data_IF_762199892484
#
_entry.id   IF_762199892484
#
_cell.length_a   1.000
_cell.length_b   1.000
_cell.length_c   1.000
_cell.angle_alpha   90.00
_cell.angle_beta   90.00
_cell.angle_gamma   90.00
#
_symmetry.space_group_name_H-M   'P 1'
#
loop_
_entity.id
_entity.type
_entity.pdbx_description
1 polymer ?
#
# COMPACT_ATOMS: atom_id res chain seq x y z
N UNK A 1 -32.75 10.21 19.90
CA UNK A 1 -32.29 9.47 18.44
C UNK A 1 -30.53 9.81 18.43
N UNK A 2 -29.49 8.99 19.34
CA UNK A 2 -28.40 9.34 19.30
C UNK A 2 -27.77 8.81 17.74
N UNK A 3 -27.25 9.73 16.91
CA UNK A 3 -26.73 9.15 15.55
C UNK A 3 -25.59 8.40 16.07
N UNK A 4 -24.72 7.29 16.21
CA UNK A 4 -23.52 6.84 16.80
C UNK A 4 -22.84 7.19 15.65
N UNK A 5 -21.83 8.09 15.46
CA UNK A 5 -21.07 8.63 14.48
C UNK A 5 -20.09 7.33 14.42
N UNK A 6 -19.70 6.44 13.49
CA UNK A 6 -19.08 4.67 13.25
C UNK A 6 -17.59 5.89 12.91
N UNK A 7 -17.27 5.96 13.93
CA UNK A 7 -15.56 6.20 13.91
C UNK A 7 -14.88 5.84 12.30
N UNK A 8 -14.15 6.20 11.41
CA UNK A 8 -13.75 6.34 10.75
C UNK A 8 -12.30 4.78 11.43
N UNK A 9 -12.74 4.14 11.23
CA UNK A 9 -11.14 3.10 10.95
C UNK A 9 -10.65 3.36 10.31
N UNK A 10 -9.36 4.21 10.84
CA UNK A 10 -8.75 4.74 9.75
C UNK A 10 -7.73 3.56 9.42
N UNK A 11 -8.15 2.74 8.26
CA UNK A 11 -6.99 1.89 7.90
C UNK A 11 -5.53 2.11 7.60
N UNK A 12 -4.27 1.55 8.61
CA UNK A 12 -3.40 1.49 8.80
C UNK A 12 -2.78 0.83 7.40
N UNK A 13 -1.99 1.21 6.88
CA UNK A 13 -0.92 0.72 6.15
C UNK A 13 0.31 0.53 6.60
N UNK A 14 0.96 -1.34 5.99
CA UNK A 14 2.41 -1.16 6.03
C UNK A 14 2.30 -2.06 5.14
N UNK A 15 3.87 -2.11 5.15
CA UNK A 15 4.94 -2.42 3.82
C UNK A 15 5.18 -3.85 4.08
N UNK A 16 5.83 -4.99 3.34
CA UNK A 16 6.27 -6.41 3.78
C UNK A 16 7.70 -5.41 3.55
N UNK A 17 8.61 -6.37 4.80
CA UNK A 17 9.87 -5.56 5.29
C UNK A 17 10.80 -6.54 4.08
N UNK A 18 11.88 -6.98 4.37
CA UNK A 18 13.06 -7.04 3.55
C UNK A 18 12.61 -8.64 2.91
N UNK A 19 11.88 -9.49 3.78
CA UNK A 19 12.06 -10.90 3.44
C UNK A 19 10.09 -10.80 3.22
N UNK A 20 9.95 -11.61 1.84
CA UNK A 20 8.39 -12.31 1.20
C UNK A 20 7.79 -12.51 2.56
N UNK A 21 6.76 -12.15 2.92
CA UNK A 21 5.78 -13.19 3.98
C UNK A 21 4.61 -13.71 3.41
N UNK A 22 4.10 -14.74 4.54
CA UNK A 22 3.03 -15.54 3.76
C UNK A 22 2.35 -15.26 4.00
N UNK A 23 0.65 -14.85 3.66
CA UNK A 23 -0.58 -15.00 4.06
C UNK A 23 -1.46 -16.46 4.57
N UNK A 24 -1.83 -16.29 5.37
CA UNK A 24 -2.97 -17.48 5.90
C UNK A 24 -4.07 -17.23 6.04
N UNK A 25 -4.85 -18.46 6.14
CA UNK A 25 -6.04 -18.42 6.55
C UNK A 25 -6.67 -18.07 7.82
N UNK A 26 -5.66 -18.44 8.72
CA UNK A 26 -5.69 -18.50 10.10
C UNK A 26 -4.42 -17.20 10.83
N UNK A 27 -4.36 -16.85 11.94
CA UNK A 27 -3.45 -16.35 13.08
C UNK A 27 -2.72 -17.08 13.50
N UNK A 28 -2.14 -17.93 13.07
CA UNK A 28 -0.72 -19.21 13.05
C UNK A 28 -0.44 -19.08 11.73
N UNK A 29 1.20 -19.80 12.20
CA UNK A 29 2.02 -20.54 10.88
C UNK A 29 1.57 -21.88 10.73
N UNK A 30 0.99 -22.78 11.63
CA UNK A 30 0.11 -23.75 11.28
C UNK A 30 -0.87 -23.55 10.29
N UNK A 31 -1.66 -22.70 10.14
CA UNK A 31 -2.62 -22.39 9.11
C UNK A 31 -2.20 -22.50 8.00
N UNK A 32 -3.31 -22.74 7.18
CA UNK A 32 -3.52 -22.65 5.72
C UNK A 32 -2.41 -21.86 5.10
N UNK A 33 -1.90 -21.94 3.98
CA UNK A 33 -0.60 -20.65 3.27
C UNK A 33 -1.82 -20.60 2.00
N UNK A 34 -1.72 -19.43 2.12
CA UNK A 34 -2.45 -18.70 0.45
C UNK A 34 -1.94 -18.30 0.03
N UNK A 35 -0.94 -16.91 0.33
CA UNK A 35 -0.20 -16.72 -0.82
C UNK A 35 1.49 -16.15 -0.24
N UNK A 36 2.17 -15.71 -1.34
CA UNK A 36 3.25 -15.21 -0.87
C UNK A 36 3.47 -13.85 -1.42
N UNK A 37 3.66 -12.62 -0.13
CA UNK A 37 3.71 -11.04 -0.52
C UNK A 37 5.20 -10.95 -0.85
N UNK A 38 5.55 -10.46 -1.86
CA UNK A 38 6.83 -9.86 -2.29
C UNK A 38 7.01 -8.49 -1.22
N UNK A 39 8.72 -8.37 -1.09
CA UNK A 39 9.28 -7.22 -0.47
C UNK A 39 8.50 -5.77 -1.39
N UNK A 40 8.51 -5.16 0.01
CA UNK A 40 8.20 -3.96 -0.22
C UNK A 40 6.15 -3.95 -1.15
N UNK A 41 5.64 -4.75 -0.88
CA UNK A 41 4.51 -4.43 -1.41
C UNK A 41 3.46 -3.64 0.16
N UNK A 42 2.78 -2.86 -0.34
CA UNK A 42 1.70 -2.40 0.95
C UNK A 42 0.65 -3.48 1.51
N UNK A 43 0.45 -3.93 2.02
CA UNK A 43 -1.26 -4.52 2.99
C UNK A 43 -1.42 -3.33 3.60
N UNK A 44 -3.01 -3.24 3.62
CA UNK A 44 -3.98 -2.60 4.71
C UNK A 44 -4.04 -3.22 5.24
N UNK A 45 -4.11 -2.99 6.75
CA UNK A 45 -4.19 -3.44 8.19
C UNK A 45 -5.73 -3.36 8.64
N UNK A 46 -6.86 -4.42 8.61
CA UNK A 46 -7.81 -4.57 8.89
C UNK A 46 -8.19 -4.88 10.05
N UNK A 47 -7.19 -5.38 10.97
CA UNK A 47 -7.36 -5.47 12.37
C UNK A 47 -5.97 -6.27 13.38
N UNK A 48 -5.64 -5.99 14.48
CA UNK A 48 -4.65 -6.98 14.45
C UNK A 48 -5.44 -7.48 16.14
N UNK A 49 -4.70 -9.11 16.03
CA UNK A 49 -4.47 -10.04 17.29
C UNK A 49 -3.22 -10.37 17.30
N UNK A 50 -2.72 -10.08 18.63
CA UNK A 50 -1.34 -10.37 18.92
C UNK A 50 -0.77 -9.94 18.24
N UNK A 51 0.68 -11.19 17.86
CA UNK A 51 1.47 -10.91 16.85
C UNK A 51 1.19 -11.16 15.28
N UNK A 52 -0.28 -11.06 15.13
CA UNK A 52 -0.72 -11.23 13.59
C UNK A 52 -2.01 -10.26 13.63
N UNK A 53 -1.70 -9.59 12.01
CA UNK A 53 -2.61 -9.06 11.56
C UNK A 53 -3.31 -9.47 10.70
N UNK A 54 -4.89 -9.32 10.63
CA UNK A 54 -5.77 -9.91 9.46
C UNK A 54 -5.04 -8.23 8.68
N UNK A 55 -5.43 -8.85 7.29
CA UNK A 55 -4.97 -7.32 6.31
C UNK A 55 -5.43 -8.25 4.70
N UNK A 56 -5.98 -6.65 4.35
CA UNK A 56 -6.36 -6.92 2.66
C UNK A 56 -4.68 -6.65 2.07
N UNK A 57 -4.97 -7.42 0.60
CA UNK A 57 -3.91 -7.13 -0.29
C UNK A 57 -4.20 -5.93 -1.50
N UNK A 58 -3.34 -5.89 -2.45
CA UNK A 58 -4.11 -5.55 -3.70
C UNK A 58 -4.96 -5.54 -4.35
N UNK A 59 -5.28 -6.83 -4.50
CA UNK A 59 -6.23 -7.18 -5.20
C UNK A 59 -7.53 -7.50 -3.93
N UNK A 60 -7.68 -7.12 -2.62
CA UNK A 60 -8.60 -6.79 -2.24
C UNK A 60 -8.98 -8.05 -1.14
N UNK A 61 -8.15 -9.16 -1.33
CA UNK A 61 -8.09 -10.63 -0.41
C UNK A 61 -7.89 -10.72 1.09
N UNK A 62 -8.33 -10.98 1.60
CA UNK A 62 -8.60 -11.04 3.27
C UNK A 62 -7.59 -12.09 3.90
N UNK A 63 -6.43 -11.87 4.64
CA UNK A 63 -5.36 -12.99 5.49
C UNK A 63 -4.83 -12.86 6.41
N UNK A 64 -4.22 -13.35 7.17
CA UNK A 64 -3.42 -12.81 8.21
C UNK A 64 -1.85 -13.11 7.62
N UNK A 65 -1.21 -12.14 8.66
CA UNK A 65 0.34 -12.28 8.79
C UNK A 65 0.83 -11.88 10.20
N UNK A 66 2.23 -12.36 10.28
CA UNK A 66 2.99 -12.16 11.23
C UNK A 66 3.45 -10.27 11.06
N UNK A 67 3.06 -9.67 12.00
CA UNK A 67 3.50 -8.41 11.96
C UNK A 67 4.94 -8.38 12.03
N UNK A 68 5.44 -8.79 12.64
CA UNK A 68 7.13 -9.08 12.51
C UNK A 68 8.00 -9.05 11.15
N UNK A 69 7.15 -9.48 10.12
CA UNK A 69 7.50 -9.14 8.31
C UNK A 69 7.27 -8.27 7.98
N UNK A 70 6.04 -7.22 8.56
CA UNK A 70 6.29 -5.84 8.01
C UNK A 70 6.99 -4.77 8.58
N UNK A 71 7.33 -3.50 7.67
CA UNK A 71 7.70 -2.33 8.58
C UNK A 71 7.05 -1.27 8.04
N UNK A 72 7.23 -0.19 8.93
CA UNK A 72 7.11 1.50 8.65
C UNK A 72 6.88 2.17 7.43
N UNK A 73 8.07 1.48 6.95
CA UNK A 73 8.08 2.21 5.49
C UNK A 73 7.23 2.13 3.91
N UNK A 74 7.50 2.76 3.54
CA UNK A 74 5.28 3.21 3.10
C UNK A 74 6.01 3.21 1.48
N UNK A 75 5.33 2.46 0.87
CA UNK A 75 5.56 1.65 -0.75
C UNK A 75 3.76 1.97 -1.00
N UNK A 76 3.87 2.49 -2.15
CA UNK A 76 2.54 2.10 -3.50
C UNK A 76 2.49 1.40 -4.17
N UNK A 77 1.48 0.45 -4.36
CA UNK A 77 1.52 0.29 -5.94
C UNK A 77 0.36 1.02 -7.04
N UNK A 78 0.97 0.78 -8.10
CA UNK A 78 0.07 1.75 -8.95
C UNK A 78 -0.63 0.93 -9.49
N UNK A 79 -1.91 1.05 -9.58
CA UNK A 79 -3.48 0.85 -10.09
C UNK A 79 -4.11 0.72 -11.52
N UNK A 80 -3.33 1.55 -12.20
CA UNK A 80 -3.72 1.54 -13.45
C UNK A 80 -3.07 1.36 -14.36
N UNK A 81 -2.89 0.72 -15.81
CA UNK A 81 -2.12 0.59 -16.89
C UNK A 81 -1.47 1.92 -17.50
N UNK A 82 -0.14 2.15 -17.83
CA UNK A 82 -0.26 4.02 -18.22
C UNK A 82 0.13 4.88 -17.28
N UNK A 83 0.01 4.75 -16.14
CA UNK A 83 -0.13 5.95 -15.07
C UNK A 83 1.21 6.79 -15.06
N UNK A 84 0.74 8.18 -15.68
CA UNK A 84 2.03 9.56 -16.01
C UNK A 84 2.32 9.81 -14.37
N UNK A 85 3.31 9.83 -13.93
CA UNK A 85 4.34 10.37 -12.99
C UNK A 85 4.11 11.82 -13.24
N UNK A 86 4.12 12.56 -12.50
CA UNK A 86 4.40 13.91 -13.04
C UNK A 86 5.24 14.56 -12.36
N UNK A 87 5.72 15.79 -13.08
CA UNK A 87 6.78 16.67 -12.10
C UNK A 87 6.38 17.48 -10.64
N UNK A 88 5.22 17.95 -11.23
CA UNK A 88 4.53 18.68 -10.12
C UNK A 88 3.07 18.03 -9.43
N UNK A 89 2.60 18.68 -8.75
CA UNK A 89 1.02 18.12 -8.48
C UNK A 89 0.00 18.39 -8.42
N UNK A 90 0.30 18.51 -10.11
CA UNK A 90 -0.63 19.04 -11.18
C UNK A 90 -1.45 18.80 -12.71
N UNK A 91 -2.75 17.93 -12.90
CA UNK A 91 -3.22 17.37 -13.75
C UNK A 91 -2.52 17.93 -14.94
N UNK A 92 -1.73 19.03 -15.09
CA UNK A 92 -1.34 19.32 -16.56
C UNK A 92 -0.19 19.49 -16.59
N UNK A 93 0.75 19.30 -15.65
CA UNK A 93 2.07 19.21 -15.33
C UNK A 93 2.92 17.82 -16.40
N UNK A 94 3.93 18.07 -16.83
CA UNK A 94 4.51 17.57 -17.76
C UNK A 94 5.09 15.74 -17.12
N UNK A 95 4.89 14.76 -17.86
CA UNK A 95 4.91 13.87 -17.35
C UNK A 95 6.52 13.55 -17.30
N UNK A 96 7.45 12.80 -16.07
CA UNK A 96 8.72 12.31 -16.06
C UNK A 96 8.99 11.16 -16.07
N UNK A 97 8.00 10.21 -15.85
CA UNK A 97 7.80 8.92 -16.54
C UNK A 97 6.59 8.50 -16.76
N UNK A 98 6.58 7.36 -17.21
CA UNK A 98 5.20 6.07 -16.88
C UNK A 98 5.41 4.88 -16.27
N UNK A 99 4.43 4.33 -15.54
CA UNK A 99 4.15 3.03 -14.80
C UNK A 99 3.15 2.47 -14.71
N UNK A 100 3.49 1.42 -15.04
CA UNK A 100 2.25 0.23 -15.21
C UNK A 100 1.61 -0.34 -13.75
N UNK A 101 0.11 -0.95 -13.65
CA UNK A 101 -0.25 -1.15 -13.07
C UNK A 101 0.92 -2.69 -12.54
N UNK A 102 0.64 -2.43 -10.94
CA UNK A 102 1.57 -3.02 -10.10
C UNK A 102 2.87 -2.55 -10.00
N UNK A 103 3.38 -1.41 -10.59
CA UNK A 103 4.48 -1.10 -10.24
C UNK A 103 4.73 -0.85 -8.51
N UNK A 104 5.61 -0.87 -8.29
CA UNK A 104 5.93 -0.50 -6.99
C UNK A 104 6.88 0.80 -6.62
N UNK A 105 6.60 2.18 -6.45
CA UNK A 105 6.59 3.24 -5.91
C UNK A 105 7.16 3.30 -4.50
N UNK A 106 8.19 4.01 -3.70
CA UNK A 106 8.34 4.80 -2.58
C UNK A 106 7.40 5.85 -2.31
N UNK A 107 6.59 6.01 -1.34
CA UNK A 107 6.10 6.70 -1.24
C UNK A 107 7.28 7.71 0.18
N UNK A 108 7.35 9.27 -0.43
CA UNK A 108 8.19 10.31 0.31
C UNK A 108 7.59 11.24 0.79
N UNK A 109 6.15 11.78 0.59
CA UNK A 109 5.23 12.93 0.92
C UNK A 109 4.18 12.88 0.21
N UNK A 110 3.15 13.21 1.47
CA UNK A 110 2.23 13.61 1.07
C UNK A 110 1.54 15.62 0.77
N UNK A 111 1.41 15.74 -0.31
CA UNK A 111 1.43 17.41 -1.27
C UNK A 111 -0.53 17.34 -0.53
N UNK A 112 -0.77 18.65 -1.12
CA UNK A 112 -1.79 19.19 -0.84
C UNK A 112 -2.73 18.46 -1.92
N UNK A 113 -4.17 18.73 -2.18
CA UNK A 113 -5.21 18.04 -3.48
C UNK A 113 -4.85 16.79 -3.88
N UNK A 114 -4.34 15.94 -2.52
CA UNK A 114 -4.55 14.18 -3.19
C UNK A 114 -3.61 13.75 -3.60
N UNK A 115 -2.46 14.35 -3.76
CA UNK A 115 -1.12 14.11 -4.24
C UNK A 115 -0.11 13.41 -3.30
N UNK A 116 0.59 12.84 -3.69
CA UNK A 116 1.70 11.89 -2.98
C UNK A 116 2.79 12.42 -4.18
N UNK A 117 4.53 12.51 -3.42
CA UNK A 117 5.58 12.36 -4.03
C UNK A 117 6.15 11.04 -3.96
N UNK A 118 6.22 10.72 -4.85
CA UNK A 118 7.21 9.12 -5.15
C UNK A 118 8.14 8.78 -5.75
N UNK A 119 8.86 7.93 -5.69
CA UNK A 119 10.06 7.64 -5.74
C UNK A 119 10.24 6.20 -6.76
N UNK A 120 10.31 6.51 -8.26
CA UNK A 120 10.70 5.35 -8.72
C UNK A 120 11.96 4.27 -8.17
N UNK A 121 12.31 2.79 -8.07
CA UNK A 121 13.77 2.76 -7.97
C UNK A 121 14.87 2.86 -8.68
N UNK A 122 14.01 3.11 -9.70
CA UNK A 122 15.52 3.90 -10.46
C UNK A 122 15.89 4.80 -10.55
N UNK A 123 15.50 5.86 -9.42
CA UNK A 123 15.91 6.71 -8.91
C UNK A 123 14.93 8.49 -9.00
N UNK A 124 13.80 7.97 -10.45
CA UNK A 124 13.08 9.07 -11.03
C UNK A 124 12.04 9.10 -9.65
N UNK A 125 11.64 10.64 -9.59
CA UNK A 125 10.69 11.66 -8.48
C UNK A 125 10.16 11.80 -9.03
N UNK A 126 8.27 11.69 -8.87
CA UNK A 126 7.54 12.74 -8.96
C UNK A 126 5.97 12.55 -8.05
N UNK A 127 5.43 12.97 -9.07
CA UNK A 127 3.66 12.93 -8.60
C UNK A 127 2.55 12.56 -9.20
N UNK A 128 1.95 11.45 -8.22
CA UNK A 128 0.59 11.00 -8.23
C UNK A 128 -0.52 11.13 -7.88
N UNK A 129 -1.78 11.08 -7.85
CA UNK A 129 -2.69 11.03 -7.05
C UNK A 129 -3.18 9.79 -6.08
N UNK A 130 -3.46 10.21 -5.34
CA UNK A 130 -4.15 8.92 -3.92
C UNK A 130 -4.72 8.00 -5.06
N UNK A 131 -5.54 8.40 -5.26
CA UNK A 131 -7.00 7.80 -6.08
C UNK A 131 -6.08 6.46 -7.08
N UNK A 132 -5.06 6.84 -7.32
CA UNK A 132 -4.24 6.02 -8.86
C UNK A 132 -3.16 5.24 -8.31
N UNK A 133 -3.00 4.75 -6.75
CA UNK A 133 -2.40 4.09 -6.20
C UNK A 133 -2.91 3.14 -5.13
N UNK A 134 -2.66 2.33 -4.62
CA UNK A 134 -3.11 1.47 -3.25
C UNK A 134 -1.21 1.66 -2.54
N UNK A 135 -1.90 1.77 -0.94
CA UNK A 135 -0.66 2.03 0.13
C UNK A 135 -0.69 3.17 0.68
N UNK A 136 -1.58 3.62 0.53
CA UNK A 136 -1.89 5.24 1.30
C UNK A 136 -2.37 5.19 2.87
#
# INVERSE_FOLDING_TARGET
MTLAAAGSQAYDFKTVGAAPVILYDAPSTKGGKLFVVPRGAPLEVVLAYGEWLKVRDVNGELAWTEAKGLSAKRNVIVKSANLKVRATPDDTASPVFTADKGVLLELSESAAGGWIKVRHRDGLIGYVKTSEVWGI
#
